data_IF_066804667856
#
_entry.id   IF_066804667856
#
_cell.length_a   1.000
_cell.length_b   1.000
_cell.length_c   1.000
_cell.angle_alpha   90.00
_cell.angle_beta   90.00
_cell.angle_gamma   90.00
#
_symmetry.space_group_name_H-M   'P 1'
#
loop_
_entity.id
_entity.type
_entity.pdbx_description
1 polymer ?
#
# COMPACT_ATOMS: atom_id res chain seq x y z
N UNK A 1 -20.54 5.06 -14.80
CA UNK A 1 -18.75 5.86 -14.64
C UNK A 1 -18.05 5.18 -14.20
N UNK A 2 -16.96 4.02 -14.44
CA UNK A 2 -16.25 3.45 -13.93
C UNK A 2 -14.64 4.75 -13.41
N UNK A 3 -14.79 5.37 -12.43
CA UNK A 3 -13.90 6.53 -11.83
C UNK A 3 -12.26 5.80 -12.00
N UNK A 4 -11.67 6.50 -12.81
CA UNK A 4 -10.27 6.21 -12.51
C UNK A 4 -9.77 6.40 -11.42
N UNK A 5 -9.01 5.12 -10.83
CA UNK A 5 -8.75 5.06 -9.33
C UNK A 5 -7.54 6.18 -9.35
N UNK A 6 -7.50 7.05 -8.79
CA UNK A 6 -6.22 7.87 -8.42
C UNK A 6 -5.29 7.08 -7.48
N UNK A 7 -3.97 6.90 -8.43
CA UNK A 7 -2.89 6.17 -7.86
C UNK A 7 -2.13 7.20 -6.56
N UNK A 8 -2.44 8.28 -6.99
CA UNK A 8 -2.12 9.39 -6.29
C UNK A 8 -2.72 9.30 -4.82
N UNK A 9 -4.29 9.01 -4.82
CA UNK A 9 -4.85 8.92 -3.87
C UNK A 9 -4.63 7.63 -2.61
N UNK A 10 -4.06 6.24 -3.59
CA UNK A 10 -3.91 5.11 -3.18
C UNK A 10 -2.55 5.67 -2.18
N UNK A 11 -1.10 6.07 -3.00
CA UNK A 11 0.01 6.03 -2.49
C UNK A 11 -0.49 6.97 -1.19
N UNK A 12 -1.20 8.12 -1.09
CA UNK A 12 -1.16 9.05 -0.13
C UNK A 12 -2.03 8.38 1.09
N UNK A 13 -2.89 7.59 0.39
CA UNK A 13 -3.85 6.12 1.97
C UNK A 13 -2.59 5.31 2.35
N UNK A 14 -1.68 4.52 1.90
CA UNK A 14 -1.05 3.92 2.29
C UNK A 14 0.24 4.70 2.90
N UNK A 15 0.54 5.73 2.84
CA UNK A 15 1.94 7.21 3.32
C UNK A 15 1.01 7.40 4.91
N UNK A 16 -0.25 7.30 4.84
CA UNK A 16 -1.08 7.60 5.85
C UNK A 16 -0.95 6.50 6.80
N UNK A 17 -1.85 5.41 6.49
CA UNK A 17 -1.69 4.40 6.96
C UNK A 17 -1.50 2.98 5.93
N UNK A 18 0.00 2.64 6.58
CA UNK A 18 0.70 0.89 5.77
C UNK A 18 -0.60 0.29 5.63
N UNK A 19 -0.89 -0.27 4.51
CA UNK A 19 -2.04 -0.76 3.95
C UNK A 19 -3.31 -0.78 3.44
N UNK A 20 -3.48 0.24 3.80
CA UNK A 20 -4.95 1.14 3.39
C UNK A 20 -4.73 1.75 2.31
N UNK A 21 -3.81 1.40 1.35
CA UNK A 21 -3.66 1.84 0.06
C UNK A 21 -4.03 0.64 -0.96
N UNK A 22 -3.44 -0.39 -0.37
CA UNK A 22 -3.84 -1.84 -0.70
C UNK A 22 -5.48 -2.52 -0.69
N UNK A 23 -6.26 -1.89 0.31
CA UNK A 23 -7.28 -2.16 0.56
C UNK A 23 -8.56 -1.12 -0.33
N UNK A 24 -7.83 0.01 -0.68
CA UNK A 24 -8.37 0.96 -1.60
C UNK A 24 -8.29 0.41 -2.99
N UNK A 25 -7.22 -0.13 -3.32
CA UNK A 25 -6.96 -1.27 -4.72
C UNK A 25 -7.68 -2.60 -4.80
N UNK A 26 -8.77 -2.69 -3.50
CA UNK A 26 -9.51 -4.10 -3.62
C UNK A 26 -8.43 -5.17 -3.75
N UNK A 27 -7.29 -5.00 -2.88
CA UNK A 27 -5.85 -6.51 -2.59
C UNK A 27 -6.38 -5.92 -0.83
N UNK A 28 -7.44 -6.36 -0.18
CA UNK A 28 -7.42 -6.71 1.49
C UNK A 28 -6.41 -7.41 1.88
N UNK A 29 -6.19 -8.94 1.46
CA UNK A 29 -5.40 -9.42 1.97
C UNK A 29 -4.17 -9.28 2.44
N UNK A 30 -3.85 -8.22 1.23
CA UNK A 30 -2.40 -7.83 1.09
C UNK A 30 -2.51 -6.80 1.69
N UNK A 31 -3.76 -5.71 2.38
CA UNK A 31 -3.66 -4.51 3.14
C UNK A 31 -3.34 -5.27 4.48
N UNK A 32 -4.29 -5.99 4.62
CA UNK A 32 -4.05 -6.66 6.12
C UNK A 32 -2.73 -7.04 6.75
N UNK A 33 -2.05 -7.56 5.56
CA UNK A 33 -0.62 -7.89 6.10
C UNK A 33 -0.04 -6.99 6.17
N UNK A 34 0.01 -6.34 5.32
CA UNK A 34 0.82 -5.05 5.51
C UNK A 34 0.38 -3.65 6.74
N UNK A 35 -0.61 -3.95 7.57
CA UNK A 35 -1.02 -3.97 8.55
C UNK A 35 -0.27 -4.80 9.73
N UNK A 36 -0.15 -5.99 9.68
CA UNK A 36 0.40 -6.62 11.00
C UNK A 36 2.08 -6.57 10.46
N UNK A 37 2.45 -6.32 9.74
CA UNK A 37 4.19 -6.44 9.77
C UNK A 37 3.93 -5.14 10.38
N UNK A 38 3.64 -4.03 9.79
CA UNK A 38 3.36 -2.66 10.72
C UNK A 38 3.71 -2.72 11.81
N UNK A 39 2.65 -3.60 12.79
CA UNK A 39 2.33 -4.24 13.80
C UNK A 39 3.86 -4.46 14.57
N UNK A 40 4.33 -5.43 14.04
CA UNK A 40 5.29 -6.10 14.66
C UNK A 40 6.30 -5.59 14.18
N UNK A 41 6.43 -4.44 13.27
CA UNK A 41 7.68 -3.23 13.78
C UNK A 41 7.81 -3.05 14.14
N UNK A 42 6.23 -2.04 14.83
CA UNK A 42 6.37 -0.87 15.60
C UNK A 42 6.54 -1.62 17.45
N UNK A 43 6.45 -3.32 17.57
CA UNK A 43 6.87 -3.90 18.50
C UNK A 43 8.65 -4.02 18.62
N UNK A 44 9.03 -4.05 17.23
CA UNK A 44 10.59 -4.15 17.18
C UNK A 44 11.51 -2.87 17.63
N UNK A 45 10.34 -1.73 17.36
CA UNK A 45 11.38 -0.46 17.81
C UNK A 45 11.85 0.01 19.28
N UNK A 46 10.87 -0.71 20.20
CA UNK A 46 11.42 -1.07 21.58
C UNK A 46 12.82 -1.38 21.53
N UNK A 47 13.27 -2.51 20.93
CA UNK A 47 14.47 -2.62 20.41
C UNK A 47 15.93 -2.48 19.69
N UNK A 48 15.54 -0.80 19.50
CA UNK A 48 16.02 0.02 18.21
C UNK A 48 16.19 -0.11 16.67
N UNK A 49 16.07 -1.63 16.74
CA UNK A 49 15.82 -2.51 15.06
C UNK A 49 14.88 -1.88 14.62
N UNK A 50 13.50 -1.83 15.18
CA UNK A 50 12.46 -1.23 14.41
C UNK A 50 12.93 0.36 13.64
N UNK A 51 13.40 0.82 14.69
CA UNK A 51 13.60 2.12 13.86
C UNK A 51 14.24 2.57 12.09
N UNK A 52 14.95 1.44 11.55
CA UNK A 52 15.78 1.50 10.73
C UNK A 52 14.47 0.69 9.40
N UNK A 53 13.91 -0.71 10.52
CA UNK A 53 12.62 -0.96 9.39
C UNK A 53 11.51 -0.66 9.02
N UNK A 54 10.80 -0.10 9.73
CA UNK A 54 10.13 1.30 9.82
C UNK A 54 9.78 1.78 8.72
N UNK A 55 10.88 2.78 8.16
CA UNK A 55 10.85 3.70 7.08
C UNK A 55 11.16 2.72 5.99
N UNK A 56 11.70 1.70 5.94
CA UNK A 56 12.26 1.13 4.83
C UNK A 56 10.51 0.10 4.30
N UNK A 57 10.18 -0.64 5.30
CA UNK A 57 8.80 -1.21 4.90
C UNK A 57 7.74 -0.18 4.60
N UNK A 58 7.72 1.22 4.97
CA UNK A 58 6.52 2.49 5.02
C UNK A 58 7.20 2.34 3.61
N UNK A 59 8.30 2.68 2.68
CA UNK A 59 8.31 3.42 1.48
C UNK A 59 7.84 2.13 0.68
N UNK A 60 8.14 0.77 0.92
CA UNK A 60 7.86 -0.56 0.02
C UNK A 60 6.27 -0.57 0.05
N UNK A 61 5.53 0.27 1.00
CA UNK A 61 4.22 -0.14 0.77
C UNK A 61 3.33 0.72 0.49
N UNK A 62 4.17 2.20 0.28
CA UNK A 62 3.81 3.10 -0.93
C UNK A 62 3.83 2.69 -2.07
N UNK A 63 5.24 2.56 -2.51
CA UNK A 63 5.40 2.36 -3.48
C UNK A 63 4.41 0.71 -4.42
N UNK A 64 4.29 -0.16 -3.74
CA UNK A 64 3.36 -1.25 -4.40
C UNK A 64 1.73 -0.69 -4.64
N UNK A 65 1.90 0.11 -3.42
CA UNK A 65 -0.12 0.41 -3.29
C UNK A 65 0.14 1.54 -4.90
N UNK A 66 1.05 2.44 -5.20
CA UNK A 66 1.18 3.23 -6.45
C UNK A 66 1.33 1.71 -8.15
N UNK A 67 2.11 0.83 -7.65
CA UNK A 67 2.12 0.24 -8.88
C UNK A 67 0.85 -0.88 -8.79
N UNK A 68 0.37 -1.57 -8.04
CA UNK A 68 -0.84 -2.06 -7.68
C UNK A 68 -2.09 -1.02 -8.55
N UNK A 69 -2.18 0.58 -8.16
CA UNK A 69 -3.03 0.97 -8.47
C UNK A 69 -2.79 1.40 -10.06
N UNK A 70 -2.10 1.42 -10.70
CA UNK A 70 -1.21 1.80 -12.04
C UNK A 70 -1.52 -0.17 -12.80
N UNK A 71 -1.23 -0.78 -12.05
CA UNK A 71 -2.08 -2.37 -13.07
C UNK A 71 -3.18 -2.44 -13.12
N UNK A 72 -4.05 -1.90 -11.94
CA UNK A 72 -5.47 -1.99 -12.22
C UNK A 72 -5.38 -1.32 -13.53
N UNK A 73 -5.54 0.15 -13.16
CA UNK A 73 -5.59 1.05 -14.43
C UNK A 73 -5.69 0.32 -15.81
N UNK A 74 -4.18 0.32 -15.92
CA UNK A 74 -3.82 -0.30 -17.10
C UNK A 74 -4.43 -1.88 -17.56
N UNK A 75 -5.19 -2.62 -16.51
CA UNK A 75 -6.06 -3.31 -16.79
C UNK A 75 -7.48 -3.15 -17.65
N UNK A 76 -7.99 -2.20 -16.79
CA UNK A 76 -9.02 -1.64 -17.02
C UNK A 76 -9.05 -0.95 -18.80
N UNK A 77 -7.95 -0.34 -18.99
CA UNK A 77 -7.73 0.16 -20.19
C UNK A 77 -7.55 -0.86 -21.21
N UNK A 78 -6.91 -1.88 -21.69
CA UNK A 78 -6.82 -3.19 -22.07
C UNK A 78 -8.13 -3.73 -22.20
N UNK A 79 -9.28 -4.12 -21.32
CA UNK A 79 -10.00 -4.37 -21.37
C UNK A 79 -11.38 -3.62 -21.85
N UNK A 80 -11.03 -2.57 -22.84
CA UNK A 80 -11.97 -1.40 -23.32
C UNK A 80 -11.61 -1.42 -24.80
N UNK A 81 -10.66 -2.35 -25.18
CA UNK A 81 -10.74 -2.76 -26.69
C UNK A 81 -10.63 -4.17 -26.87
#
# INVERSE_FOLDING_TARGET
MHEQKSAGAAAVLSALINGLGQIYNGHIIKGILFILIQALNGFLTTILIGYIFLPIVWVICVFDAYRSAQKINRRANRARF
#
